data_IF_346872430818
#
_entry.id   IF_346872430818
#
_cell.length_a   1.000
_cell.length_b   1.000
_cell.length_c   1.000
_cell.angle_alpha   90.00
_cell.angle_beta   90.00
_cell.angle_gamma   90.00
#
_symmetry.space_group_name_H-M   'P 1'
#
loop_
_entity.id
_entity.type
_entity.pdbx_description
1 polymer ?
#
# COMPACT_ATOMS: atom_id res chain seq x y z
N UNK A 1 44.81 35.95 25.40
CA UNK A 1 43.31 35.16 24.59
C UNK A 1 43.80 34.55 23.55
N UNK A 2 44.74 33.17 23.75
CA UNK A 2 45.69 31.94 22.84
C UNK A 2 44.73 31.27 22.39
N UNK A 3 45.21 31.65 20.55
CA UNK A 3 44.89 30.61 19.39
C UNK A 3 44.52 29.31 19.81
N UNK A 4 44.93 28.15 21.10
CA UNK A 4 44.29 27.23 21.63
C UNK A 4 42.89 27.25 21.53
N UNK A 5 42.44 28.37 22.39
CA UNK A 5 40.87 28.42 22.59
C UNK A 5 40.13 28.80 21.51
N UNK A 6 40.45 29.03 20.38
CA UNK A 6 40.00 29.44 19.18
C UNK A 6 39.52 27.45 18.95
N UNK A 7 40.97 27.08 18.62
CA UNK A 7 40.62 25.52 18.41
C UNK A 7 39.69 24.73 19.08
N UNK A 8 39.65 24.65 20.15
CA UNK A 8 38.65 24.11 21.18
C UNK A 8 37.04 24.73 20.61
N UNK A 9 37.12 25.78 20.90
CA UNK A 9 35.55 26.09 20.17
C UNK A 9 35.05 26.17 18.54
N UNK A 10 35.98 25.29 17.78
CA UNK A 10 35.90 25.23 16.44
C UNK A 10 36.04 23.14 16.28
N UNK A 11 36.27 22.84 17.55
CA UNK A 11 36.28 21.30 17.83
C UNK A 11 35.09 21.06 18.49
N UNK A 12 34.83 21.99 19.63
CA UNK A 12 33.59 21.63 20.20
C UNK A 12 32.38 22.13 19.32
N UNK A 13 32.01 22.50 18.09
CA UNK A 13 30.98 23.22 17.35
C UNK A 13 31.04 21.43 15.89
N UNK A 14 32.48 21.01 16.05
CA UNK A 14 32.17 19.91 14.71
C UNK A 14 31.63 18.82 15.46
N UNK A 15 31.29 18.83 16.97
CA UNK A 15 30.87 17.47 17.94
C UNK A 15 29.53 17.51 17.86
N UNK A 16 28.43 18.78 17.73
CA UNK A 16 27.50 18.84 17.74
C UNK A 16 26.51 19.29 16.63
N UNK A 17 26.94 18.90 15.55
CA UNK A 17 26.58 18.96 14.15
C UNK A 17 25.75 17.21 13.55
N UNK A 18 26.34 16.53 14.72
CA UNK A 18 25.88 14.99 14.36
C UNK A 18 24.63 14.38 14.50
N UNK A 19 23.21 14.35 15.17
CA UNK A 19 22.24 14.23 15.09
C UNK A 19 20.97 14.55 13.74
N UNK A 20 21.28 14.52 12.73
CA UNK A 20 20.11 14.33 11.90
C UNK A 20 19.74 12.86 12.33
N UNK A 21 18.50 13.03 13.17
CA UNK A 21 17.76 11.54 13.31
C UNK A 21 16.89 11.51 11.83
N UNK A 22 18.05 10.70 10.91
CA UNK A 22 16.98 10.22 9.61
C UNK A 22 15.84 9.50 9.62
N UNK A 23 15.00 9.75 10.42
CA UNK A 23 13.70 8.81 10.76
C UNK A 23 12.83 9.21 9.63
N UNK A 24 12.72 8.69 8.80
CA UNK A 24 11.50 8.09 7.26
C UNK A 24 10.45 8.75 7.76
N UNK A 25 9.71 9.53 7.20
CA UNK A 25 8.44 10.09 7.59
C UNK A 25 7.69 8.92 7.03
N UNK A 26 5.96 8.58 7.22
CA UNK A 26 5.29 8.02 6.79
C UNK A 26 4.82 8.35 5.07
N UNK A 27 4.66 9.78 4.81
CA UNK A 27 4.60 10.60 3.76
C UNK A 27 5.68 9.94 3.11
N UNK A 28 7.15 10.17 3.66
CA UNK A 28 8.30 9.50 2.26
C UNK A 28 8.36 8.39 1.60
N UNK A 29 7.72 7.34 3.11
CA UNK A 29 7.81 5.94 2.54
C UNK A 29 6.59 5.97 1.80
N UNK A 30 5.60 6.49 1.59
CA UNK A 30 4.48 6.93 0.77
C UNK A 30 4.71 6.76 -0.53
N UNK A 31 5.44 8.14 -0.59
CA UNK A 31 5.83 8.62 -1.73
C UNK A 31 6.67 7.55 -2.62
N UNK A 32 8.16 7.36 -1.76
CA UNK A 32 8.75 5.90 -1.95
C UNK A 32 7.84 4.84 -2.79
N UNK A 33 6.96 4.12 -1.96
CA UNK A 33 5.99 3.05 -2.47
C UNK A 33 5.32 3.29 -4.02
N UNK A 34 5.02 4.66 -3.93
CA UNK A 34 4.12 4.78 -5.38
C UNK A 34 4.93 5.13 -6.46
N UNK A 35 6.56 5.50 -6.23
CA UNK A 35 7.51 5.67 -7.57
C UNK A 35 7.56 3.95 -7.55
N UNK A 36 7.76 2.98 -7.11
CA UNK A 36 7.83 1.68 -7.19
C UNK A 36 6.78 1.15 -7.67
N UNK A 37 5.33 1.42 -7.44
CA UNK A 37 4.03 0.59 -7.65
C UNK A 37 4.02 1.40 -9.52
N UNK A 38 4.19 2.70 -9.52
CA UNK A 38 3.67 3.67 -11.09
C UNK A 38 4.62 3.57 -12.19
N UNK A 39 6.22 3.96 -11.37
CA UNK A 39 6.85 4.36 -11.99
C UNK A 39 7.76 2.92 -12.58
N UNK A 40 8.02 2.10 -11.48
CA UNK A 40 9.12 0.87 -11.79
C UNK A 40 8.26 -0.53 -12.13
N UNK A 41 6.80 -0.30 -12.19
CA UNK A 41 5.88 -1.12 -11.89
C UNK A 41 6.79 -2.50 -10.86
N UNK A 42 7.68 -2.36 -9.89
CA UNK A 42 7.93 -3.11 -8.96
C UNK A 42 7.00 -3.50 -7.79
N UNK A 43 5.85 -4.04 -8.31
CA UNK A 43 4.66 -3.82 -7.12
C UNK A 43 5.08 -4.94 -5.86
N UNK A 44 5.92 -6.13 -6.23
CA UNK A 44 6.00 -6.61 -4.95
C UNK A 44 6.64 -5.71 -3.62
N UNK A 45 8.12 -4.86 -4.30
CA UNK A 45 8.77 -3.48 -2.91
C UNK A 45 7.83 -2.65 -2.98
N UNK A 46 7.20 -2.65 -3.76
CA UNK A 46 5.70 -1.32 -3.39
C UNK A 46 4.81 -1.68 -2.16
N UNK A 47 4.67 -3.36 -2.43
CA UNK A 47 3.58 -3.69 -1.07
C UNK A 47 4.67 -3.79 0.28
N UNK A 48 6.10 -4.07 0.25
CA UNK A 48 6.73 -4.46 1.12
C UNK A 48 6.67 -3.20 2.02
N UNK A 49 6.77 -1.70 1.06
CA UNK A 49 7.09 -0.49 1.90
C UNK A 49 6.23 -0.25 2.25
N UNK A 50 4.29 -0.11 1.38
CA UNK A 50 3.10 0.13 2.27
C UNK A 50 2.95 -1.06 3.36
N UNK A 51 3.50 -2.04 3.21
CA UNK A 51 3.38 -2.86 4.75
C UNK A 51 4.05 -2.53 6.18
N UNK A 52 5.41 -1.83 5.70
CA UNK A 52 6.08 -1.32 6.67
C UNK A 52 5.11 -0.27 7.34
N UNK A 53 4.63 0.84 6.53
CA UNK A 53 3.63 1.95 6.26
C UNK A 53 2.80 1.24 7.57
N UNK A 54 1.68 0.56 6.87
CA UNK A 54 0.52 0.08 7.84
C UNK A 54 0.97 -0.33 9.44
N UNK A 55 2.31 -0.89 9.32
CA UNK A 55 2.40 -1.51 10.70
C UNK A 55 3.17 -0.43 11.41
N UNK A 56 4.05 0.15 11.39
CA UNK A 56 4.74 1.57 11.57
C UNK A 56 4.17 2.43 12.36
N UNK A 57 3.35 3.03 11.33
CA UNK A 57 2.46 4.34 11.25
C UNK A 57 1.24 3.95 11.30
N UNK A 58 0.50 3.47 12.46
CA UNK A 58 -1.15 3.24 12.42
C UNK A 58 -1.91 4.38 13.15
N UNK A 59 -0.75 4.88 13.87
CA UNK A 59 -1.17 6.64 14.28
C UNK A 59 -1.95 7.96 13.34
N UNK A 60 -0.89 7.86 12.60
CA UNK A 60 -1.19 8.03 10.95
C UNK A 60 -2.60 7.07 10.08
N UNK A 61 -3.78 7.16 10.78
CA UNK A 61 -4.79 6.33 10.30
C UNK A 61 -4.67 6.64 8.34
N UNK A 62 -4.81 8.03 8.13
CA UNK A 62 -4.93 8.33 7.08
C UNK A 62 -3.77 7.86 5.93
N UNK A 63 -2.49 7.91 6.21
CA UNK A 63 -1.48 7.46 5.86
C UNK A 63 -1.48 5.95 5.84
N UNK A 64 -1.85 5.11 6.94
CA UNK A 64 -2.00 3.35 6.70
C UNK A 64 -3.20 3.07 6.20
N UNK A 65 -4.58 3.99 5.82
CA UNK A 65 -5.40 3.01 5.15
C UNK A 65 -5.09 3.37 3.81
N UNK A 66 -4.70 4.40 3.45
CA UNK A 66 -4.35 4.59 1.83
C UNK A 66 -3.18 3.32 1.48
N UNK A 67 -2.20 3.48 2.39
CA UNK A 67 -1.37 2.63 2.36
C UNK A 67 -1.73 0.85 1.97
N UNK A 68 -2.94 0.39 3.02
CA UNK A 68 -3.59 -0.63 2.51
C UNK A 68 -4.45 -0.87 1.43
N UNK A 69 -5.02 0.18 1.17
CA UNK A 69 -5.83 0.14 -0.17
C UNK A 69 -4.58 -0.38 -1.61
N UNK A 70 -3.29 1.04 -1.58
CA UNK A 70 -2.60 0.26 -2.18
C UNK A 70 -1.91 -1.00 -2.46
N UNK A 71 -1.67 -1.88 -1.02
CA UNK A 71 -1.23 -3.05 -1.09
C UNK A 71 -2.04 -3.92 -1.60
N UNK A 72 -3.74 -3.65 -1.95
CA UNK A 72 -5.12 -4.36 -2.70
C UNK A 72 -4.58 -3.74 -4.26
N UNK A 73 -4.52 -2.63 -4.76
CA UNK A 73 -4.19 -2.38 -5.73
C UNK A 73 -3.36 -2.67 -6.51
N UNK A 74 -1.98 -3.44 -5.89
CA UNK A 74 -1.02 -3.93 -6.03
C UNK A 74 -0.90 -5.30 -6.49
N UNK A 75 -1.51 -6.37 -5.52
CA UNK A 75 -2.04 -7.73 -5.37
C UNK A 75 -3.20 -7.52 -6.84
N UNK A 76 -4.00 -6.75 -7.29
CA UNK A 76 -4.99 -7.07 -8.26
C UNK A 76 -4.25 -6.54 -9.61
N UNK A 77 -3.08 -5.76 -10.15
CA UNK A 77 -2.24 -5.68 -11.01
C UNK A 77 -1.56 -6.58 -11.44
N UNK A 78 -0.90 -7.52 -9.91
CA UNK A 78 -0.70 -8.82 -10.12
C UNK A 78 -1.26 -10.01 -10.51
N UNK A 79 -2.36 -9.85 -10.41
CA UNK A 79 -3.89 -11.10 -10.38
C UNK A 79 -3.62 -11.67 -9.29
N UNK A 80 -3.33 -11.63 -8.52
CA UNK A 80 -3.36 -12.32 -6.67
C UNK A 80 -4.90 -12.18 -6.60
N UNK A 81 -5.31 -12.99 -5.77
CA UNK A 81 -6.40 -13.32 -5.14
C UNK A 81 -6.28 -12.36 -3.63
N UNK A 82 -5.06 -12.36 -3.17
CA UNK A 82 -4.45 -11.44 -1.90
C UNK A 82 -5.01 -10.36 -1.65
N UNK A 83 -5.67 -9.55 -3.35
CA UNK A 83 -6.17 -8.39 -3.45
C UNK A 83 -7.34 -8.31 -3.20
N UNK A 84 -8.35 -9.59 -2.93
CA UNK A 84 -9.49 -9.22 -2.14
C UNK A 84 -9.54 -9.28 -0.57
N UNK A 85 -8.41 -10.23 -0.24
CA UNK A 85 -8.19 -9.46 1.26
C UNK A 85 -7.27 -8.58 1.65
N UNK A 86 -6.88 -7.77 0.88
CA UNK A 86 -6.29 -6.37 1.40
C UNK A 86 -7.33 -5.65 1.36
N UNK A 87 -8.23 -5.55 0.10
CA UNK A 87 -9.39 -4.57 0.57
C UNK A 87 -10.38 -4.65 1.63
N UNK A 88 -10.56 -6.22 1.80
CA UNK A 88 -11.53 -6.29 3.05
C UNK A 88 -10.76 -5.93 4.14
N UNK A 89 -9.61 -5.75 4.63
CA UNK A 89 -8.94 -5.33 5.49
C UNK A 89 -8.96 -3.39 5.33
N UNK A 90 -8.86 -3.09 4.62
CA UNK A 90 -9.36 -1.35 4.47
C UNK A 90 -10.46 -1.47 5.11
N UNK A 91 -11.52 -2.04 4.51
CA UNK A 91 -13.18 -2.10 4.99
C UNK A 91 -13.25 -2.34 6.60
N UNK A 92 -12.48 -3.04 7.17
CA UNK A 92 -12.69 -3.76 8.62
C UNK A 92 -11.84 -2.58 9.72
N UNK A 93 -10.98 -2.49 8.70
CA UNK A 93 -9.70 -2.10 9.93
C UNK A 93 -9.43 -0.62 9.93
N UNK A 94 -10.37 0.17 8.82
CA UNK A 94 -10.03 1.76 8.41
C UNK A 94 -11.78 2.17 8.51
N UNK A 95 -12.81 2.00 8.88
CA UNK A 95 -13.54 2.45 9.19
C UNK A 95 -14.18 3.91 9.30
N UNK A 96 -13.23 4.62 9.61
CA UNK A 96 -12.91 6.05 10.13
C UNK A 96 -12.60 7.03 8.43
N UNK A 97 -12.25 6.27 7.83
CA UNK A 97 -11.71 6.38 5.94
C UNK A 97 -12.47 6.15 5.13
N UNK A 98 -13.28 7.03 5.12
CA UNK A 98 -15.05 6.86 4.30
C UNK A 98 -14.47 6.67 2.48
N UNK A 99 -13.14 7.85 2.75
CA UNK A 99 -13.30 7.71 0.59
C UNK A 99 -12.26 6.43 0.77
N UNK A 100 -11.42 6.04 1.51
CA UNK A 100 -10.72 4.80 0.95
C UNK A 100 -11.38 3.60 1.19
N UNK A 101 -12.11 3.62 1.96
CA UNK A 101 -13.70 2.20 2.35
C UNK A 101 -14.05 2.18 0.93
N UNK A 102 -14.90 3.61 0.51
CA UNK A 102 -15.35 3.50 -0.94
C UNK A 102 -14.68 3.07 -2.26
N UNK A 103 -13.19 3.35 -2.05
CA UNK A 103 -12.51 2.89 -3.24
C UNK A 103 -11.92 1.33 -3.21
N UNK A 104 -11.97 1.01 -1.85
CA UNK A 104 -11.86 -0.61 -1.78
C UNK A 104 -12.90 -1.15 -2.27
N UNK A 105 -14.59 -0.48 -1.89
CA UNK A 105 -15.27 -1.48 -2.04
C UNK A 105 -15.78 -1.74 -3.56
N UNK A 106 -15.44 -0.27 -4.64
CA UNK A 106 -15.53 -0.58 -5.81
C UNK A 106 -14.68 -1.45 -6.68
N UNK A 107 -13.59 -1.32 -6.06
CA UNK A 107 -12.79 -2.27 -6.65
C UNK A 107 -12.87 -3.88 -6.52
N UNK A 108 -13.06 -3.95 -5.14
CA UNK A 108 -13.51 -5.81 -4.70
C UNK A 108 -14.66 -6.07 -5.32
N UNK A 109 -15.70 -5.11 -5.65
CA UNK A 109 -17.04 -5.49 -6.86
C UNK A 109 -16.81 -5.81 -8.01
N UNK A 110 -15.44 -4.83 -9.04
CA UNK A 110 -15.48 -4.99 -9.96
C UNK A 110 -14.21 -6.14 -10.27
N UNK A 111 -14.13 -6.96 -8.74
CA UNK A 111 -12.53 -8.21 -8.92
C UNK A 111 -13.62 -9.71 -8.86
N UNK A 112 -14.59 -9.15 -7.77
CA UNK A 112 -15.76 -10.23 -7.82
C UNK A 112 -16.84 -10.21 -9.13
N UNK A 113 -17.08 -9.42 -10.11
CA UNK A 113 -18.02 -9.77 -11.27
C UNK A 113 -17.23 -10.01 -12.51
N UNK A 114 -15.44 -9.24 -12.36
CA UNK A 114 -15.03 -10.04 -13.18
C UNK A 114 -14.53 -11.58 -13.45
N UNK A 115 -14.71 -12.45 -11.92
CA UNK A 115 -14.52 -13.35 -11.81
C UNK A 115 -16.08 -14.49 -11.89
N UNK A 116 -17.29 -14.00 -11.55
CA UNK A 116 -18.22 -14.17 -11.64
C UNK A 116 -18.09 -14.84 -13.25
N UNK A 117 -17.64 -13.50 -14.43
CA UNK A 117 -17.95 -13.42 -15.76
C UNK A 117 -17.37 -14.81 -16.42
N UNK A 118 -15.91 -14.87 -15.82
CA UNK A 118 -14.77 -16.40 -16.05
C UNK A 118 -15.58 -17.22 -15.62
N UNK A 119 -16.58 -17.14 -14.69
CA UNK A 119 -16.65 -18.61 -14.23
C UNK A 119 -17.58 -18.81 -15.42
N UNK A 120 -19.05 -18.13 -15.77
CA UNK A 120 -19.75 -18.34 -16.83
C UNK A 120 -19.56 -18.61 -17.73
N UNK A 121 -18.47 -17.83 -18.65
CA UNK A 121 -17.88 -18.04 -19.87
C UNK A 121 -17.24 -19.29 -20.16
N UNK A 122 -16.67 -20.02 -19.14
CA UNK A 122 -16.23 -21.25 -18.54
C UNK A 122 -16.73 -22.25 -18.31
N UNK A 123 -18.88 -22.23 -18.48
CA UNK A 123 -19.48 -23.67 -18.10
C UNK A 123 -19.23 -23.75 -19.34
N UNK A 124 -19.91 -25.02 -19.83
CA UNK A 124 -19.58 -25.68 -21.03
C UNK A 124 -21.43 -25.58 -21.32
N UNK A 125 -21.55 -24.90 -22.46
CA UNK A 125 -23.22 -24.75 -22.83
C UNK A 125 -24.30 -26.36 -22.10
N UNK A 126 -24.74 -26.60 -21.38
CA UNK A 126 -25.59 -27.13 -20.73
C UNK A 126 -26.89 -27.20 -21.86
N UNK A 127 -26.41 -27.52 -23.18
CA UNK A 127 -27.27 -27.63 -24.43
C UNK A 127 -28.75 -28.46 -24.20
N UNK A 128 -29.45 -27.71 -23.31
CA UNK A 128 -30.84 -28.15 -23.43
C UNK A 128 -31.24 -28.96 -24.58
N UNK A 129 -31.07 -30.21 -24.22
CA UNK A 129 -31.79 -30.76 -25.07
C UNK A 129 -33.77 -30.94 -24.76
N UNK A 130 -34.37 -30.28 -25.51
CA UNK A 130 -35.90 -31.06 -24.89
C UNK A 130 -36.17 -32.12 -24.69
N UNK A 131 -36.79 -32.86 -24.10
CA UNK A 131 -36.97 -34.07 -23.80
C UNK A 131 -38.11 -34.16 -25.01
N UNK A 132 -38.20 -35.12 -25.91
CA UNK A 132 -39.08 -35.65 -26.78
C UNK A 132 -39.65 -36.18 -26.30
N UNK A 133 -41.29 -36.06 -25.77
CA UNK A 133 -42.35 -37.14 -25.90
C UNK A 133 -42.76 -37.27 -27.19
#
# INVERSE_FOLDING_TARGET
MGRIGLILILLISLLLGGFRSNAQTAEELFQKAIQLEEAKGELKKAIEIYQIIVNKFRDNRSIAARSQLHIGICYEKLGKQAAIKAYKKVIREFADQEEVITQARIRLSGIMVNRIKKKIFTLPKLVWKPARY
#
